data_IF_762998905900
#
_entry.id   IF_762998905900
#
_cell.length_a   1.000
_cell.length_b   1.000
_cell.length_c   1.000
_cell.angle_alpha   90.00
_cell.angle_beta   90.00
_cell.angle_gamma   90.00
#
_symmetry.space_group_name_H-M   'P 1'
#
loop_
_entity.id
_entity.type
_entity.pdbx_description
1 polymer ?
#
# COMPACT_ATOMS: atom_id res chain seq x y z
N UNK A 1 -13.08 -12.67 77.78
CA UNK A 1 -12.54 -11.56 77.42
C UNK A 1 -11.17 -11.68 76.15
N UNK A 2 -10.65 -11.91 75.35
CA UNK A 2 -10.88 -11.05 73.98
C UNK A 2 -10.70 -11.32 72.85
N UNK A 3 -11.31 -12.26 71.38
CA UNK A 3 -10.35 -12.24 70.76
C UNK A 3 -10.70 -11.66 69.49
N UNK A 4 -10.18 -10.24 68.71
CA UNK A 4 -11.13 -9.66 68.19
C UNK A 4 -10.16 -9.25 66.94
N UNK A 5 -9.03 -9.08 67.46
CA UNK A 5 -8.12 -8.51 66.81
C UNK A 5 -7.21 -9.18 65.12
N UNK A 6 -7.85 -10.10 65.00
CA UNK A 6 -6.79 -10.98 64.43
C UNK A 6 -7.25 -10.93 62.60
N UNK A 7 -8.41 -10.50 62.45
CA UNK A 7 -9.57 -10.64 61.02
C UNK A 7 -8.92 -9.18 59.94
N UNK A 8 -8.47 -8.29 60.54
CA UNK A 8 -8.34 -7.08 59.78
C UNK A 8 -7.02 -7.08 58.79
N UNK A 9 -5.63 -8.29 59.14
CA UNK A 9 -4.98 -7.43 58.57
C UNK A 9 -4.80 -8.83 57.49
N UNK A 10 -5.11 -9.45 57.68
CA UNK A 10 -5.14 -10.47 55.94
C UNK A 10 -5.78 -9.28 54.85
N UNK A 11 -7.04 -9.08 55.20
CA UNK A 11 -7.68 -8.44 53.73
C UNK A 11 -7.21 -7.23 53.57
N UNK A 12 -6.09 -6.44 54.37
CA UNK A 12 -5.30 -5.47 54.00
C UNK A 12 -3.88 -5.60 52.66
N UNK A 13 -3.76 -6.90 53.51
CA UNK A 13 -3.00 -7.51 52.25
C UNK A 13 -3.20 -7.61 51.20
N UNK A 14 -4.07 -9.12 51.20
CA UNK A 14 -5.22 -9.32 49.85
C UNK A 14 -5.39 -8.20 49.20
N UNK A 15 -5.97 -7.45 49.16
CA UNK A 15 -6.71 -6.12 48.63
C UNK A 15 -5.22 -4.94 48.35
N UNK A 16 -4.40 -5.25 48.76
CA UNK A 16 -2.93 -4.14 48.21
C UNK A 16 -2.34 -5.52 47.13
N UNK A 17 -2.41 -6.61 47.53
CA UNK A 17 -1.71 -7.19 46.43
C UNK A 17 -2.53 -7.75 45.20
N UNK A 18 -4.03 -7.67 45.32
CA UNK A 18 -4.81 -7.29 44.59
C UNK A 18 -4.65 -6.19 43.40
N UNK A 19 -4.54 -5.27 44.10
CA UNK A 19 -4.17 -3.82 43.15
C UNK A 19 -2.81 -3.78 42.49
N UNK A 20 -1.91 -3.97 43.66
CA UNK A 20 -0.42 -4.14 42.91
C UNK A 20 -0.76 -4.91 41.03
N UNK A 21 -1.35 -6.13 41.42
CA UNK A 21 -1.32 -6.99 40.32
C UNK A 21 -2.15 -6.01 39.23
N UNK A 22 -3.25 -5.99 39.34
CA UNK A 22 -3.82 -4.79 38.55
C UNK A 22 -3.03 -4.05 38.12
N UNK A 23 -2.12 -2.97 38.64
CA UNK A 23 -1.61 -1.98 37.74
C UNK A 23 -0.63 -2.36 37.15
N UNK A 24 0.09 -3.89 37.77
CA UNK A 24 1.45 -4.18 37.09
C UNK A 24 0.88 -4.92 35.26
N UNK A 25 -0.33 -5.21 35.81
CA UNK A 25 -0.61 -5.85 34.44
C UNK A 25 -1.26 -4.77 33.49
N UNK A 26 -1.88 -3.85 34.08
CA UNK A 26 -2.64 -2.92 33.11
C UNK A 26 -1.01 -2.22 31.92
N UNK A 27 0.04 -1.96 33.28
CA UNK A 27 0.97 -1.04 32.74
C UNK A 27 1.56 -2.10 31.48
N UNK A 28 1.94 -3.76 31.64
CA UNK A 28 2.09 -4.72 30.58
C UNK A 28 1.38 -4.59 29.30
N UNK A 29 0.23 -4.55 29.71
CA UNK A 29 -0.80 -4.30 28.30
C UNK A 29 -0.29 -3.53 28.20
N UNK A 30 -0.20 -2.52 28.25
CA UNK A 30 -0.19 -0.83 27.50
C UNK A 30 1.38 -0.45 27.17
N UNK A 31 2.10 -1.35 27.36
CA UNK A 31 3.44 -1.55 27.20
C UNK A 31 3.42 -2.47 25.78
N UNK A 32 2.85 -3.84 25.67
CA UNK A 32 2.64 -4.63 24.96
C UNK A 32 1.71 -4.16 23.89
N UNK A 33 1.29 -3.05 23.97
CA UNK A 33 0.31 -2.55 22.91
C UNK A 33 0.95 -1.73 21.95
N UNK A 34 1.72 -0.98 23.12
CA UNK A 34 2.53 -0.07 21.72
C UNK A 34 3.69 -0.56 21.36
N UNK A 35 4.36 -1.67 21.46
CA UNK A 35 4.99 -2.58 21.04
C UNK A 35 4.41 -3.19 19.77
N UNK A 36 3.24 -3.74 20.05
CA UNK A 36 2.15 -4.06 18.36
C UNK A 36 2.03 -3.16 17.58
N UNK A 37 1.66 -1.71 18.40
CA UNK A 37 1.42 -0.66 17.34
C UNK A 37 2.25 -0.07 16.60
N UNK A 38 4.02 -0.22 17.31
CA UNK A 38 4.94 -0.05 16.18
C UNK A 38 5.58 -1.01 15.36
N UNK A 39 5.21 -2.38 15.59
CA UNK A 39 5.71 -3.36 14.78
C UNK A 39 4.54 -3.14 13.25
N UNK A 40 3.03 -3.23 13.77
CA UNK A 40 2.20 -2.89 12.90
C UNK A 40 2.49 -2.05 12.05
N UNK A 41 2.70 -0.68 12.54
CA UNK A 41 3.18 0.81 11.66
C UNK A 41 4.19 0.12 10.65
N UNK A 42 5.32 -0.59 11.20
CA UNK A 42 6.29 -0.04 10.24
C UNK A 42 5.88 -1.89 9.22
N UNK A 43 5.45 -2.50 9.68
CA UNK A 43 4.73 -3.58 8.12
C UNK A 43 3.62 -3.35 7.47
N UNK A 44 2.88 -2.30 8.09
CA UNK A 44 1.81 -1.68 6.71
C UNK A 44 2.52 -0.52 5.85
N UNK A 45 3.58 -0.15 6.80
CA UNK A 45 4.51 1.55 6.07
C UNK A 45 5.20 0.66 4.67
N UNK A 46 5.92 -0.90 4.95
CA UNK A 46 6.52 -1.24 3.70
C UNK A 46 5.62 -2.08 2.67
N UNK A 47 4.40 -2.58 3.61
CA UNK A 47 3.13 -3.00 2.29
C UNK A 47 2.34 -2.48 1.05
N UNK A 48 2.19 -0.79 2.28
CA UNK A 48 1.86 0.54 0.93
C UNK A 48 2.90 0.73 -0.19
N UNK A 49 4.64 0.59 0.74
CA UNK A 49 5.24 1.26 -0.40
C UNK A 49 5.56 0.01 -1.58
N UNK A 50 5.37 -0.76 -1.53
CA UNK A 50 5.11 -1.90 -2.34
C UNK A 50 4.42 -2.28 -3.17
N UNK A 51 2.67 -1.59 -2.52
CA UNK A 51 1.88 -1.27 -3.36
C UNK A 51 1.29 0.07 -4.04
N UNK A 52 2.68 0.14 -3.92
CA UNK A 52 2.35 1.75 -4.96
C UNK A 52 3.19 1.55 -6.26
N UNK A 53 1.79 1.72 -7.11
CA UNK A 53 2.22 1.41 -8.75
C UNK A 53 1.61 3.13 -9.79
N UNK A 54 2.39 3.10 -10.74
CA UNK A 54 2.01 4.18 -11.32
C UNK A 54 1.79 3.59 -12.98
N UNK A 55 1.04 4.48 -13.58
CA UNK A 55 0.87 4.16 -14.81
C UNK A 55 1.08 4.80 -15.43
N UNK A 56 1.95 4.48 -16.66
CA UNK A 56 2.50 4.90 -17.87
C UNK A 56 1.41 4.72 -19.22
N UNK A 57 1.20 5.56 -19.38
CA UNK A 57 -0.13 5.80 -19.95
C UNK A 57 0.54 5.53 -21.87
N UNK A 58 0.17 4.70 -22.48
CA UNK A 58 0.76 4.63 -24.00
C UNK A 58 -0.24 5.26 -25.53
N UNK A 59 0.63 6.11 -25.90
CA UNK A 59 -0.34 6.97 -26.91
C UNK A 59 -0.78 5.99 -27.71
N UNK A 60 -1.89 6.06 -29.03
CA UNK A 60 -2.85 5.43 -29.62
C UNK A 60 -1.51 5.24 -30.98
N UNK A 61 -0.77 5.69 -31.40
CA UNK A 61 0.06 5.76 -32.51
C UNK A 61 1.25 4.58 -32.08
N UNK A 62 1.65 3.75 -30.79
CA UNK A 62 2.85 2.84 -30.65
C UNK A 62 2.08 1.84 -30.89
N UNK A 63 2.94 1.44 -32.12
CA UNK A 63 3.08 -0.56 -32.47
C UNK A 63 2.97 -0.95 -30.87
N UNK A 64 2.32 -2.40 -30.95
CA UNK A 64 2.31 -3.59 -29.74
C UNK A 64 3.58 -4.17 -29.48
N UNK A 65 4.38 -4.25 -30.71
CA UNK A 65 5.90 -4.65 -31.07
C UNK A 65 6.33 -3.50 -29.73
N UNK A 66 6.41 -2.53 -30.02
CA UNK A 66 7.41 -1.23 -29.07
C UNK A 66 6.63 -1.27 -27.71
N UNK A 67 5.31 -1.62 -27.46
CA UNK A 67 4.96 -1.63 -26.52
C UNK A 67 5.78 -2.90 -25.54
N UNK A 68 5.92 -3.91 -25.81
CA UNK A 68 6.23 -5.00 -25.26
C UNK A 68 7.64 -4.89 -25.81
N UNK A 69 8.62 -3.76 -25.86
CA UNK A 69 10.16 -3.83 -25.92
C UNK A 69 10.05 -3.05 -24.85
N UNK A 70 9.34 -2.15 -24.30
CA UNK A 70 9.39 -0.84 -23.59
C UNK A 70 8.92 -1.61 -22.58
N UNK A 71 8.05 -2.44 -22.10
CA UNK A 71 7.85 -3.28 -21.01
C UNK A 71 8.90 -4.44 -20.93
N UNK A 72 9.46 -4.79 -21.72
CA UNK A 72 10.71 -5.73 -21.67
C UNK A 72 12.14 -4.83 -20.55
N UNK A 73 12.30 -3.73 -21.57
CA UNK A 73 13.17 -2.87 -20.94
C UNK A 73 13.24 -2.11 -19.56
N UNK A 74 11.73 -1.91 -19.22
CA UNK A 74 11.05 -1.70 -18.08
C UNK A 74 11.67 -2.52 -17.13
N UNK A 75 10.93 -4.03 -16.77
CA UNK A 75 11.34 -5.13 -16.48
C UNK A 75 12.67 -5.22 -16.12
N UNK A 76 14.13 -4.58 -16.75
CA UNK A 76 15.30 -4.76 -16.69
C UNK A 76 15.92 -3.50 -15.83
N UNK A 77 15.04 -2.65 -15.41
CA UNK A 77 15.39 -1.66 -14.39
C UNK A 77 15.32 -2.07 -12.97
N UNK A 78 16.28 -1.62 -12.22
CA UNK A 78 15.90 -1.92 -11.22
C UNK A 78 15.35 -1.83 -9.61
N UNK A 79 14.73 -0.59 -10.12
CA UNK A 79 13.74 0.09 -9.55
C UNK A 79 12.44 -0.97 -9.58
N UNK A 80 12.10 -1.10 -10.68
CA UNK A 80 10.92 -2.24 -11.20
C UNK A 80 10.59 -3.54 -10.60
N UNK A 81 9.62 -4.18 -9.50
CA UNK A 81 9.22 -4.99 -8.95
C UNK A 81 8.41 -5.83 -10.29
N UNK A 82 7.79 -4.79 -10.46
CA UNK A 82 6.55 -5.72 -11.80
C UNK A 82 5.96 -4.24 -12.83
N UNK A 83 5.77 -5.18 -14.52
CA UNK A 83 4.92 -4.13 -15.03
C UNK A 83 3.99 -5.12 -15.70
N UNK A 84 3.26 -4.51 -16.01
CA UNK A 84 1.66 -5.46 -16.78
C UNK A 84 1.57 -3.95 -17.52
N UNK A 85 1.17 -5.07 -18.57
CA UNK A 85 0.62 -4.05 -19.39
C UNK A 85 -1.33 -4.02 -19.86
N UNK A 86 -2.25 -3.15 -19.68
CA UNK A 86 -3.30 -3.19 -19.62
C UNK A 86 -3.47 -2.54 -20.99
N UNK A 87 -4.42 -3.35 -21.45
CA UNK A 87 -5.09 -2.61 -23.12
C UNK A 87 -6.12 -1.62 -22.69
N UNK A 88 -6.46 -1.20 -23.95
CA UNK A 88 -7.96 -0.31 -23.60
C UNK A 88 -9.06 -1.11 -23.32
N UNK A 89 -9.29 -2.16 -23.79
CA UNK A 89 -9.98 -3.56 -23.75
C UNK A 89 -10.22 -3.93 -22.41
N UNK A 90 -9.38 -4.20 -21.88
CA UNK A 90 -9.01 -4.60 -20.27
C UNK A 90 -9.20 -3.32 -19.07
N UNK A 91 -8.85 -2.23 -19.81
CA UNK A 91 -8.35 -1.21 -18.61
C UNK A 91 -10.63 -0.73 -18.88
N UNK A 92 -10.83 -0.71 -19.63
CA UNK A 92 -12.65 -0.83 -20.00
C UNK A 92 -13.49 -1.61 -19.01
N UNK A 93 -12.77 -3.14 -19.17
CA UNK A 93 -13.38 -4.28 -18.09
C UNK A 93 -13.21 -3.91 -17.21
N UNK A 94 -12.31 -3.40 -16.84
CA UNK A 94 -11.88 -3.36 -15.07
C UNK A 94 -12.42 -2.62 -14.44
N UNK A 95 -12.80 -1.44 -15.20
CA UNK A 95 -13.58 0.07 -14.69
C UNK A 95 -15.03 -0.27 -14.70
N UNK A 96 -15.46 -1.25 -15.80
CA UNK A 96 -16.90 -1.71 -15.63
C UNK A 96 -17.29 -2.01 -14.48
N UNK A 97 -16.36 -3.13 -14.16
CA UNK A 97 -16.43 -4.12 -12.93
C UNK A 97 -16.40 -2.88 -11.87
N UNK A 98 -15.79 -2.41 -11.73
CA UNK A 98 -15.16 -1.49 -10.04
C UNK A 98 -16.42 -0.64 -10.27
N UNK A 99 -16.73 -0.32 -11.35
CA UNK A 99 -18.20 1.04 -10.90
C UNK A 99 -19.29 0.39 -11.43
N UNK A 100 -19.35 -1.06 -11.90
CA UNK A 100 -20.96 -1.52 -11.80
C UNK A 100 -21.83 -0.85 -12.98
N UNK A 101 -21.09 -0.10 -13.78
CA UNK A 101 -21.82 0.71 -15.41
C UNK A 101 -20.83 0.60 -16.28
N UNK A 102 -21.02 0.15 -17.82
CA UNK A 102 -20.06 0.15 -18.89
C UNK A 102 -20.24 2.10 -18.92
N UNK A 103 -19.08 2.50 -19.05
CA UNK A 103 -18.41 3.56 -19.80
C UNK A 103 -19.13 4.15 -21.36
N UNK A 104 -18.53 3.18 -21.68
CA UNK A 104 -18.93 3.09 -23.77
C UNK A 104 -19.95 3.34 -23.97
N UNK A 105 -20.92 2.82 -22.92
CA UNK A 105 -22.87 2.90 -23.42
C UNK A 105 -23.00 4.17 -23.37
N UNK A 106 -22.61 4.61 -22.35
CA UNK A 106 -22.86 5.93 -22.27
C UNK A 106 -22.45 6.96 -23.64
N UNK A 107 -20.89 6.80 -23.60
CA UNK A 107 -19.84 7.77 -24.24
C UNK A 107 -20.17 7.43 -25.72
N UNK A 108 -20.91 6.59 -26.19
CA UNK A 108 -20.38 5.66 -27.46
C UNK A 108 -18.44 5.82 -28.02
N UNK A 109 -18.09 5.48 -27.25
CA UNK A 109 -16.56 4.75 -27.11
C UNK A 109 -15.61 4.75 -26.14
N UNK A 110 -14.57 3.96 -26.07
CA UNK A 110 -14.22 3.67 -24.75
C UNK A 110 -13.34 4.49 -24.84
N UNK A 111 -13.37 5.28 -23.61
CA UNK A 111 -12.76 6.66 -23.00
C UNK A 111 -11.17 6.12 -22.25
N UNK A 112 -10.87 4.86 -22.14
CA UNK A 112 -9.64 4.56 -21.65
C UNK A 112 -8.63 4.38 -22.75
N UNK A 113 -7.38 4.73 -22.17
CA UNK A 113 -6.39 4.23 -23.07
C UNK A 113 -5.05 3.38 -22.31
N UNK A 114 -4.67 2.71 -23.03
CA UNK A 114 -3.74 1.65 -22.85
C UNK A 114 -2.59 2.22 -22.31
N UNK A 115 -2.31 1.10 -20.88
CA UNK A 115 -1.26 1.93 -19.93
C UNK A 115 0.24 0.33 -19.88
N UNK A 116 0.99 0.95 -19.03
CA UNK A 116 1.69 -0.10 -18.38
C UNK A 116 1.54 0.18 -16.96
N UNK A 117 1.23 -0.23 -15.93
CA UNK A 117 1.66 -0.30 -14.61
C UNK A 117 2.70 -1.05 -14.31
N UNK A 118 3.28 -0.28 -13.60
CA UNK A 118 4.51 -0.64 -12.90
C UNK A 118 4.47 0.29 -11.48
N UNK A 119 5.24 -1.73 -10.08
CA UNK A 119 5.23 -1.91 -9.22
C UNK A 119 6.52 -1.66 -8.97
N UNK A 120 6.88 -0.69 -8.23
CA UNK A 120 8.21 0.02 -8.01
C UNK A 120 8.80 -1.26 -6.35
N UNK A 121 10.03 -1.74 -6.42
CA UNK A 121 10.07 -2.06 -5.14
C UNK A 121 10.60 -0.58 -4.08
N UNK A 122 10.20 -1.13 -2.53
CA UNK A 122 10.00 -0.33 -2.01
C UNK A 122 10.79 0.53 -1.52
N UNK A 123 12.36 0.36 -1.57
CA UNK A 123 13.53 1.15 -1.84
C UNK A 123 12.92 2.34 -2.55
N UNK A 124 12.58 2.04 -3.64
CA UNK A 124 12.55 3.30 -4.67
C UNK A 124 10.93 3.90 -4.24
N UNK A 125 10.01 3.33 -3.72
CA UNK A 125 8.62 4.22 -3.47
C UNK A 125 8.54 5.43 -2.99
N UNK A 126 9.56 6.31 -3.68
CA UNK A 126 9.88 7.44 -2.79
C UNK A 126 9.74 8.71 -3.93
N UNK A 127 9.56 9.98 -3.64
CA UNK A 127 9.58 10.88 -4.14
C UNK A 127 10.42 11.50 -5.51
N UNK A 128 11.90 10.99 -4.63
CA UNK A 128 12.70 11.21 -5.87
C UNK A 128 13.06 10.44 -6.85
N UNK A 129 13.22 9.24 -6.22
CA UNK A 129 13.03 8.07 -7.55
C UNK A 129 12.08 8.46 -8.54
N UNK A 130 10.64 8.50 -7.95
CA UNK A 130 9.55 8.40 -9.20
C UNK A 130 9.85 10.04 -9.91
N UNK A 131 10.71 10.70 -9.31
CA UNK A 131 11.15 11.84 -10.11
C UNK A 131 12.31 11.39 -11.29
N UNK A 132 13.04 10.89 -10.93
CA UNK A 132 13.95 10.33 -11.34
C UNK A 132 13.55 9.10 -13.15
N UNK A 133 12.71 8.20 -12.59
CA UNK A 133 11.96 6.96 -13.57
C UNK A 133 10.88 8.36 -14.26
N UNK A 134 10.48 9.81 -13.56
CA UNK A 134 9.31 9.96 -14.74
C UNK A 134 10.17 10.54 -16.05
N UNK A 135 11.93 10.79 -15.32
CA UNK A 135 12.41 11.67 -16.41
C UNK A 135 13.11 11.21 -17.61
N UNK A 136 13.43 9.84 -16.86
CA UNK A 136 13.93 8.61 -18.27
C UNK A 136 12.45 8.22 -18.90
N UNK A 137 11.74 8.09 -18.42
CA UNK A 137 10.03 7.83 -19.53
C UNK A 137 10.25 8.78 -20.78
N UNK A 138 10.34 10.18 -19.74
CA UNK A 138 9.76 11.14 -20.58
C UNK A 138 10.67 11.50 -21.62
N UNK A 139 11.94 11.01 -21.72
CA UNK A 139 13.04 11.20 -22.98
C UNK A 139 12.37 10.05 -24.38
N UNK A 140 11.57 9.20 -24.07
CA UNK A 140 11.16 8.42 -25.09
C UNK A 140 9.43 9.45 -25.44
N UNK A 141 9.97 10.00 -26.43
CA UNK A 141 8.91 11.34 -26.74
C UNK A 141 7.52 10.11 -27.49
N UNK A 142 6.89 9.65 -27.08
CA UNK A 142 5.69 8.75 -26.79
C UNK A 142 5.03 8.20 -26.30
N UNK A 143 5.66 8.72 -24.65
CA UNK A 143 4.80 8.38 -23.75
C UNK A 143 4.23 9.83 -22.93
N UNK A 144 3.15 9.63 -21.95
CA UNK A 144 2.60 10.12 -21.14
C UNK A 144 2.58 9.59 -20.31
N UNK A 145 2.68 10.06 -18.63
CA UNK A 145 2.91 9.73 -17.74
C UNK A 145 1.76 9.95 -16.71
N UNK A 146 0.41 9.38 -17.03
CA UNK A 146 -0.08 9.57 -15.75
C UNK A 146 -0.30 9.17 -14.17
N UNK A 147 -0.19 10.07 -13.25
CA UNK A 147 0.00 9.20 -12.25
C UNK A 147 -0.97 9.00 -11.40
N UNK A 148 -1.15 7.48 -11.40
CA UNK A 148 -2.03 6.86 -10.46
C UNK A 148 -2.62 7.30 -8.98
N UNK A 149 -3.60 7.63 -8.96
CA UNK A 149 -4.07 7.82 -7.66
C UNK A 149 -4.14 6.62 -6.93
N UNK A 150 -3.48 6.79 -5.53
CA UNK A 150 -3.50 5.50 -4.79
C UNK A 150 -5.15 6.09 -4.26
#
# INVERSE_FOLDING_TARGET
MGNKSRYKSSSIFDMQFITSSISTTLVLLLLGLVVFFVLTAHNLSVYVRENISFSILISDDMKEADILKLQKKLNQEPFVKQSEYISKKQALKEQTEAMGTDPEEFLGYNPFTASIEIKLHSDYANSDSIAKIEKMVKQNSNIQIGRAHV
#
